data_IF_786954889673
#
_entry.id   IF_786954889673
#
_cell.length_a   1.000
_cell.length_b   1.000
_cell.length_c   1.000
_cell.angle_alpha   90.00
_cell.angle_beta   90.00
_cell.angle_gamma   90.00
#
_symmetry.space_group_name_H-M   'P 1'
#
loop_
_entity.id
_entity.type
_entity.pdbx_description
1 polymer ?
#
# COMPACT_ATOMS: atom_id res chain seq x y z
N UNK A 1 4.98 -5.49 -8.53
CA UNK A 1 5.18 -4.08 -9.67
C UNK A 1 5.24 -3.09 -9.26
N UNK A 2 4.16 -2.11 -7.76
CA UNK A 2 4.77 -0.59 -7.70
C UNK A 2 5.69 -0.54 -6.63
N UNK A 3 6.51 -1.41 -6.07
CA UNK A 3 7.64 -1.30 -5.02
C UNK A 3 8.73 -0.35 -5.67
N UNK A 4 8.99 -0.23 -7.10
CA UNK A 4 10.19 0.29 -7.19
C UNK A 4 10.62 1.68 -6.67
N UNK A 5 10.01 2.70 -5.81
CA UNK A 5 10.90 3.50 -5.24
C UNK A 5 11.00 3.25 -3.79
N UNK A 6 10.40 2.09 -3.42
CA UNK A 6 11.29 1.51 -2.07
C UNK A 6 12.53 1.01 -2.40
N UNK A 7 12.52 0.00 -3.50
CA UNK A 7 13.59 -0.29 -4.06
C UNK A 7 14.90 0.17 -3.91
N UNK A 8 13.94 1.63 -4.64
CA UNK A 8 15.56 2.31 -4.81
C UNK A 8 15.96 2.83 -3.49
N UNK A 9 15.25 3.10 -2.91
CA UNK A 9 15.41 3.67 -1.55
C UNK A 9 16.66 2.84 -0.32
N UNK A 10 16.09 1.29 -0.43
CA UNK A 10 16.72 0.55 -0.20
C UNK A 10 18.36 -0.07 -0.39
N UNK A 11 18.41 0.37 -1.76
CA UNK A 11 19.65 0.39 -2.68
C UNK A 11 20.34 1.42 -2.25
N UNK A 12 19.79 3.03 -2.28
CA UNK A 12 20.62 3.78 -1.64
C UNK A 12 21.06 3.96 0.13
N UNK A 13 20.12 3.22 0.92
CA UNK A 13 20.89 2.77 2.02
C UNK A 13 21.99 2.00 2.34
N UNK A 14 21.64 1.02 1.26
CA UNK A 14 22.76 0.14 1.57
C UNK A 14 23.71 0.06 0.34
N UNK A 15 23.72 1.45 -0.17
CA UNK A 15 25.12 1.52 -1.40
C UNK A 15 26.62 1.38 -0.59
N UNK A 16 27.63 0.46 -1.10
CA UNK A 16 28.78 0.34 -0.68
C UNK A 16 28.77 -0.94 0.46
N UNK A 17 27.38 -1.48 0.97
CA UNK A 17 27.48 -1.95 2.44
C UNK A 17 27.15 -3.67 2.12
N UNK A 18 26.72 -3.75 0.52
CA UNK A 18 26.69 -5.19 0.50
C UNK A 18 26.07 -5.15 -0.88
N UNK A 19 26.72 -6.63 -2.10
CA UNK A 19 26.56 -7.09 -3.34
C UNK A 19 24.53 -7.04 -3.38
N UNK A 20 24.32 -6.28 -4.30
CA UNK A 20 22.99 -6.19 -4.86
C UNK A 20 22.62 -7.41 -6.28
N UNK A 21 21.85 -8.19 -6.08
CA UNK A 21 21.53 -9.26 -6.97
C UNK A 21 19.55 -8.82 -7.02
N UNK A 22 19.48 -9.66 -8.40
CA UNK A 22 17.77 -9.86 -8.13
C UNK A 22 17.56 -11.34 -8.92
N UNK A 23 16.72 -11.56 -8.07
CA UNK A 23 15.55 -12.75 -8.83
C UNK A 23 14.66 -12.57 -10.26
N UNK A 24 14.17 -13.71 -10.84
CA UNK A 24 13.11 -13.32 -11.84
C UNK A 24 12.43 -12.80 -11.67
N UNK A 25 11.64 -13.27 -10.37
CA UNK A 25 10.35 -12.08 -9.87
C UNK A 25 10.50 -10.60 -9.58
N UNK A 26 11.73 -10.30 -9.49
CA UNK A 26 11.83 -9.19 -8.77
C UNK A 26 12.47 -8.71 -7.70
N UNK A 27 12.16 -9.61 -6.85
CA UNK A 27 13.05 -10.19 -4.98
C UNK A 27 14.45 -8.97 -5.40
N UNK A 28 15.15 -8.48 -4.63
CA UNK A 28 16.05 -7.49 -4.52
C UNK A 28 16.89 -8.27 -3.01
N UNK A 29 18.03 -9.04 -3.58
CA UNK A 29 18.75 -10.15 -2.74
C UNK A 29 19.80 -9.06 -2.00
N UNK A 30 20.55 -8.72 -1.09
CA UNK A 30 21.15 -7.96 -0.55
C UNK A 30 22.39 -9.19 0.11
N UNK A 31 23.61 -9.35 -0.40
CA UNK A 31 25.08 -10.18 0.13
C UNK A 31 26.07 -9.17 0.89
N UNK A 32 26.34 -9.84 1.83
CA UNK A 32 27.40 -9.75 2.73
C UNK A 32 28.27 -11.10 3.22
N UNK A 33 29.29 -10.89 2.08
CA UNK A 33 30.07 -12.54 2.25
C UNK A 33 31.00 -12.44 4.11
N UNK A 34 31.02 -13.14 4.20
CA UNK A 34 31.71 -13.68 5.12
C UNK A 34 33.48 -13.28 4.83
N UNK A 35 34.52 -12.74 5.26
CA UNK A 35 36.05 -13.84 4.96
C UNK A 35 36.27 -15.06 5.20
N UNK A 36 35.31 -15.61 6.13
CA UNK A 36 35.73 -17.14 6.83
C UNK A 36 34.64 -17.98 5.57
N UNK A 37 35.48 -18.91 4.85
CA UNK A 37 34.53 -19.50 3.74
C UNK A 37 33.78 -20.54 4.65
N UNK A 38 33.98 -21.19 5.99
CA UNK A 38 33.59 -22.16 6.77
C UNK A 38 32.19 -21.37 7.54
N UNK A 39 32.13 -20.00 7.32
CA UNK A 39 30.70 -19.35 8.42
C UNK A 39 29.58 -19.49 7.52
N UNK A 40 28.75 -19.99 8.64
CA UNK A 40 27.57 -20.36 8.69
C UNK A 40 26.69 -19.29 7.45
N UNK A 41 25.85 -19.77 6.62
CA UNK A 41 25.18 -18.71 6.05
C UNK A 41 23.87 -18.35 6.67
N UNK A 42 23.32 -17.15 6.87
CA UNK A 42 22.03 -16.75 7.40
C UNK A 42 21.24 -16.01 6.63
N UNK A 43 20.00 -16.28 6.42
CA UNK A 43 19.21 -15.79 5.18
C UNK A 43 18.02 -15.30 6.06
N UNK A 44 18.16 -13.96 5.80
CA UNK A 44 16.80 -12.52 6.25
C UNK A 44 16.09 -12.38 5.61
N UNK A 45 14.73 -12.68 5.83
CA UNK A 45 13.90 -12.22 4.13
C UNK A 45 12.18 -11.79 5.04
N UNK A 46 11.99 -10.55 4.40
CA UNK A 46 10.67 -9.96 4.50
C UNK A 46 10.35 -9.24 3.21
N UNK A 47 8.82 -9.04 2.92
CA UNK A 47 8.30 -8.57 1.90
C UNK A 47 8.34 -6.62 2.24
N UNK A 48 7.94 -6.22 0.89
CA UNK A 48 8.33 -4.82 1.08
C UNK A 48 6.71 -4.19 0.59
N UNK A 49 5.65 -5.09 -0.21
CA UNK A 49 4.68 -4.45 -0.23
C UNK A 49 3.39 -4.01 1.00
N UNK A 50 2.53 -3.63 0.30
CA UNK A 50 1.24 -3.45 1.53
C UNK A 50 -0.06 -4.29 1.13
N UNK A 51 -0.77 -4.48 1.94
CA UNK A 51 -2.66 -4.18 1.27
C UNK A 51 -3.06 -2.85 0.62
N UNK A 52 -3.60 -3.27 -0.12
CA UNK A 52 -4.24 -2.01 -0.95
C UNK A 52 -5.26 -2.27 -1.85
N UNK A 53 -5.59 -1.90 -3.04
CA UNK A 53 -6.97 -1.71 -3.69
C UNK A 53 -6.65 -1.58 -5.47
N UNK A 54 -6.77 -2.06 -6.22
CA UNK A 54 -6.83 -1.31 -7.34
C UNK A 54 -7.84 -0.85 -8.04
N UNK A 55 -8.16 -0.30 -9.18
CA UNK A 55 -9.39 0.70 -9.74
C UNK A 55 -9.76 -0.55 -10.62
N UNK A 56 -10.75 -0.91 -10.71
CA UNK A 56 -11.51 -2.06 -11.61
C UNK A 56 -12.43 -1.40 -12.74
N UNK A 57 -13.29 -0.30 -12.47
CA UNK A 57 -13.83 0.05 -13.19
C UNK A 57 -13.92 1.65 -12.49
N UNK A 58 -14.14 2.94 -13.26
CA UNK A 58 -15.26 4.25 -13.26
C UNK A 58 -15.97 4.34 -13.65
N UNK A 59 -17.03 4.50 -12.75
CA UNK A 59 -18.53 4.94 -12.92
C UNK A 59 -18.66 6.36 -13.70
N UNK A 60 -19.84 6.40 -14.08
CA UNK A 60 -20.20 7.61 -15.03
C UNK A 60 -20.32 8.77 -14.01
N UNK A 61 -20.39 8.56 -12.94
CA UNK A 61 -21.04 9.83 -12.01
C UNK A 61 -19.27 10.10 -11.35
N UNK A 62 -18.22 8.88 -11.89
CA UNK A 62 -16.95 9.48 -11.31
C UNK A 62 -16.54 8.34 -9.84
N UNK A 63 -17.10 7.78 -9.84
CA UNK A 63 -16.27 7.05 -8.42
C UNK A 63 -15.75 6.03 -9.07
N UNK A 64 -14.87 5.05 -8.21
CA UNK A 64 -13.93 3.95 -8.55
C UNK A 64 -14.62 3.12 -7.95
N UNK A 65 -14.91 2.28 -8.74
CA UNK A 65 -15.09 1.15 -8.28
C UNK A 65 -13.71 -0.02 -8.39
N UNK A 66 -13.27 -0.78 -6.79
CA UNK A 66 -12.03 -1.22 -6.84
C UNK A 66 -11.99 -2.99 -7.23
N UNK A 67 -11.07 -3.65 -6.63
CA UNK A 67 -10.61 -4.98 -6.21
C UNK A 67 -9.71 -5.03 -5.08
N UNK A 68 -9.77 -5.42 -3.92
CA UNK A 68 -8.92 -5.30 -3.12
C UNK A 68 -7.67 -6.35 -3.18
N UNK A 69 -6.32 -5.77 -2.75
CA UNK A 69 -4.83 -6.95 -3.04
C UNK A 69 -4.96 -6.90 -1.59
N UNK A 70 -4.57 -7.77 -1.20
CA UNK A 70 -4.14 -8.46 0.13
C UNK A 70 -5.46 -8.62 0.90
N UNK A 71 -5.60 -8.95 2.20
CA UNK A 71 -6.42 -9.21 3.57
C UNK A 71 -7.17 -8.09 3.94
N UNK A 72 -8.42 -8.21 3.04
CA UNK A 72 -9.02 -6.91 3.76
C UNK A 72 -10.35 -7.26 4.85
N UNK A 73 -10.61 -6.71 5.70
CA UNK A 73 -11.84 -7.00 6.80
C UNK A 73 -12.52 -5.49 6.36
N UNK A 74 -13.89 -5.78 5.81
CA UNK A 74 -14.86 -4.73 5.42
C UNK A 74 -15.44 -3.98 6.60
N UNK A 75 -15.49 -4.23 7.44
CA UNK A 75 -15.56 -2.88 8.97
C UNK A 75 -14.53 -2.19 8.83
N UNK A 76 -13.58 -2.08 8.81
CA UNK A 76 -12.59 -1.23 8.64
C UNK A 76 -12.31 -0.28 7.86
N UNK A 77 -12.57 -0.71 6.49
CA UNK A 77 -12.71 -0.33 5.25
C UNK A 77 -13.38 1.34 4.73
N UNK A 78 -14.64 1.44 5.83
CA UNK A 78 -15.31 2.71 5.53
C UNK A 78 -14.77 3.74 6.09
N UNK A 79 -15.04 5.26 5.28
CA UNK A 79 -14.59 6.62 5.77
C UNK A 79 -12.97 6.38 5.88
N UNK A 80 -11.97 5.35 5.30
CA UNK A 80 -10.69 5.52 5.35
C UNK A 80 -10.39 6.31 3.59
N UNK A 81 -9.00 7.13 4.35
CA UNK A 81 -8.82 7.89 3.66
C UNK A 81 -7.50 6.81 2.90
N UNK A 82 -7.57 6.99 1.32
CA UNK A 82 -6.72 6.65 0.16
C UNK A 82 -6.41 7.61 -1.02
N UNK A 83 -4.86 6.91 -1.20
CA UNK A 83 -4.65 7.49 -2.17
C UNK A 83 -4.56 6.94 -3.29
N UNK A 84 -4.76 7.33 -4.55
CA UNK A 84 -5.14 6.58 -5.84
C UNK A 84 -3.84 7.29 -6.36
N UNK A 85 -3.03 6.17 -7.20
CA UNK A 85 -1.40 6.64 -8.03
C UNK A 85 -1.99 6.78 -9.28
N UNK A 86 -2.28 7.70 -9.90
CA UNK A 86 -2.95 8.09 -11.22
C UNK A 86 -2.29 8.69 -12.28
N UNK A 87 -1.90 8.78 -13.66
CA UNK A 87 -0.69 8.33 -14.20
C UNK A 87 -0.48 10.42 -14.13
N UNK A 88 -0.99 10.67 -13.67
CA UNK A 88 -0.54 12.63 -13.84
C UNK A 88 -0.18 12.63 -12.24
N UNK A 89 0.12 11.78 -11.10
CA UNK A 89 0.08 12.02 -9.99
C UNK A 89 -0.75 11.44 -8.92
N UNK A 90 -0.31 11.47 -7.50
CA UNK A 90 -0.94 11.00 -6.32
C UNK A 90 -2.73 11.48 -6.30
N UNK A 91 -3.72 11.29 -6.11
CA UNK A 91 -4.90 11.70 -5.74
C UNK A 91 -5.76 11.47 -4.64
N UNK A 92 -5.86 12.44 -3.57
CA UNK A 92 -6.51 11.75 -2.02
C UNK A 92 -8.05 11.20 -2.19
N UNK A 93 -8.56 10.15 -1.72
CA UNK A 93 -9.69 9.74 -2.01
C UNK A 93 -10.30 9.00 -0.86
N UNK A 94 -11.67 8.59 -0.42
CA UNK A 94 -12.01 8.24 0.46
C UNK A 94 -13.26 7.08 0.52
N UNK A 95 -12.86 5.84 1.04
CA UNK A 95 -14.35 5.14 0.90
C UNK A 95 -15.34 4.88 1.21
N UNK A 96 -16.22 5.00 0.57
CA UNK A 96 -17.52 5.40 0.91
C UNK A 96 -18.91 4.31 0.49
N UNK A 97 -19.98 4.43 0.77
CA UNK A 97 -20.63 3.37 0.53
C UNK A 97 -22.12 4.64 0.49
N UNK A 98 -22.94 3.45 0.08
CA UNK A 98 -24.87 3.81 0.22
C UNK A 98 -24.80 4.39 1.74
N UNK A 99 -25.15 5.92 1.70
CA UNK A 99 -25.43 6.91 2.86
C UNK A 99 -26.68 5.72 3.69
N UNK A 100 -26.12 6.14 4.86
CA UNK A 100 -26.91 5.40 6.05
C UNK A 100 -28.67 6.14 6.08
N UNK A 101 -28.95 6.98 5.33
CA UNK A 101 -29.96 7.87 5.83
C UNK A 101 -31.16 6.89 4.49
N UNK A 102 -30.42 6.47 3.50
CA UNK A 102 -31.72 5.91 2.30
C UNK A 102 -31.14 4.54 2.63
N UNK A 103 -30.66 3.67 3.25
CA UNK A 103 -30.92 2.51 3.90
C UNK A 103 -31.69 2.24 4.53
N UNK A 104 -32.30 0.09 4.42
CA UNK A 104 -33.07 -0.16 5.05
C UNK A 104 -33.29 -0.23 6.47
N UNK A 105 -33.66 -0.33 7.85
CA UNK A 105 -33.10 -0.84 8.94
C UNK A 105 -32.27 -2.18 8.95
N UNK A 106 -32.83 -3.02 8.35
CA UNK A 106 -32.48 -4.26 8.11
C UNK A 106 -30.79 -4.03 7.57
N UNK A 107 -30.56 -2.98 6.44
CA UNK A 107 -29.40 -2.72 5.91
C UNK A 107 -28.44 -2.64 6.55
N UNK A 108 -28.89 -1.65 7.43
CA UNK A 108 -28.18 -0.78 8.82
C UNK A 108 -27.22 -1.49 9.49
N UNK A 109 -27.73 -2.88 9.82
CA UNK A 109 -27.35 -3.25 10.73
C UNK A 109 -26.43 -4.84 10.37
N UNK A 110 -26.35 -4.78 8.72
CA UNK A 110 -25.26 -5.52 8.27
C UNK A 110 -23.86 -4.94 7.44
N UNK A 111 -23.28 -5.50 7.35
CA UNK A 111 -21.82 -5.39 7.53
C UNK A 111 -21.53 -4.96 5.62
N UNK A 112 -21.15 -3.86 5.45
CA UNK A 112 -21.30 -3.50 4.33
C UNK A 112 -20.33 -4.49 3.11
N UNK A 113 -20.54 -4.65 2.57
CA UNK A 113 -19.99 -5.66 1.76
C UNK A 113 -18.57 -4.67 0.81
N UNK A 114 -17.55 -5.46 0.33
CA UNK A 114 -16.67 -4.43 -0.29
C UNK A 114 -17.63 -4.54 -1.93
N UNK A 115 -18.02 -4.95 -2.71
CA UNK A 115 -18.57 -4.69 -3.60
C UNK A 115 -19.83 -3.86 -3.69
N UNK A 116 -20.30 -3.75 -2.62
CA UNK A 116 -20.61 -2.17 -2.28
C UNK A 116 -20.63 -0.49 -2.23
N UNK A 117 -19.14 -0.34 -2.24
CA UNK A 117 -18.12 0.28 -1.58
C UNK A 117 -17.52 0.89 -3.34
N UNK A 118 -17.29 2.40 -2.95
CA UNK A 118 -16.65 3.06 -3.60
C UNK A 118 -15.69 3.82 -3.16
N UNK A 119 -14.92 4.22 -4.38
CA UNK A 119 -13.67 5.44 -3.59
C UNK A 119 -14.17 6.54 -4.60
N UNK A 120 -14.33 7.43 -3.31
CA UNK A 120 -14.74 8.63 -4.19
C UNK A 120 -13.89 9.63 -4.12
N UNK A 121 -12.86 10.33 -5.23
CA UNK A 121 -12.18 11.03 -5.65
C UNK A 121 -12.34 12.45 -5.83
N UNK A 122 -13.84 13.22 -5.15
CA UNK A 122 -14.23 14.41 -5.29
C UNK A 122 -14.51 14.52 -7.21
N UNK A 123 -14.33 14.14 -8.03
CA UNK A 123 -14.77 14.22 -9.02
C UNK A 123 -15.99 14.38 -9.58
N UNK A 124 -17.08 14.61 -10.56
CA UNK A 124 -18.32 14.82 -11.27
C UNK A 124 -18.54 13.89 -12.54
N UNK A 125 -17.78 13.26 -12.79
CA UNK A 125 -17.80 12.30 -14.17
C UNK A 125 -16.52 11.43 -14.06
N UNK A 126 -16.77 10.50 -15.10
CA UNK A 126 -15.69 9.57 -15.72
C UNK A 126 -14.57 10.32 -16.44
N UNK A 127 -15.18 11.23 -17.10
CA UNK A 127 -14.06 12.07 -18.13
C UNK A 127 -13.37 12.96 -16.87
N UNK A 128 -13.80 13.58 -15.94
CA UNK A 128 -12.99 14.39 -15.20
C UNK A 128 -12.16 13.55 -14.30
N UNK A 129 -12.46 11.98 -13.59
CA UNK A 129 -11.67 11.18 -13.10
C UNK A 129 -10.13 11.07 -14.26
N UNK A 130 -10.90 10.31 -15.67
CA UNK A 130 -9.46 10.48 -16.39
C UNK A 130 -8.65 11.60 -16.64
N UNK A 131 -9.74 12.91 -16.91
CA UNK A 131 -9.07 13.88 -17.06
C UNK A 131 -7.21 14.16 -15.74
N UNK A 132 -7.74 13.78 -14.38
CA UNK A 132 -6.77 13.75 -13.76
C UNK A 132 -6.32 12.53 -13.23
N UNK A 133 -6.25 11.24 -14.47
CA UNK A 133 -5.21 10.82 -14.71
C UNK A 133 -5.97 9.01 -14.23
N UNK A 134 -6.83 8.66 -13.76
CA UNK A 134 -6.99 7.86 -13.15
C UNK A 134 -7.65 7.18 -14.38
N UNK A 135 -7.26 5.32 -13.82
CA UNK A 135 -7.49 4.67 -15.46
C UNK A 135 -8.00 3.15 -14.46
N UNK A 136 -8.54 2.28 -15.40
CA UNK A 136 -8.73 0.87 -14.32
C UNK A 136 -6.96 0.13 -14.44
N UNK A 137 -6.25 -0.23 -13.51
CA UNK A 137 -5.49 -0.54 -13.15
C UNK A 137 -4.81 -0.03 -12.14
N UNK A 138 -5.42 1.36 -11.97
CA UNK A 138 -4.53 2.30 -11.09
C UNK A 138 -4.17 1.42 -9.77
N UNK A 139 -3.17 1.57 -8.89
CA UNK A 139 -3.06 1.17 -8.09
C UNK A 139 -3.34 1.97 -6.61
N UNK A 140 -3.92 1.67 -5.34
CA UNK A 140 -4.50 2.26 -4.28
C UNK A 140 -4.05 1.61 -3.23
N UNK A 141 -3.67 3.16 -2.45
CA UNK A 141 -2.78 2.42 -0.91
C UNK A 141 -3.83 3.34 -0.02
N UNK A 142 -3.50 2.76 1.31
CA UNK A 142 -4.30 3.14 2.53
C UNK A 142 -3.54 4.56 2.00
N UNK A 143 -3.93 6.11 2.97
CA UNK A 143 -3.01 7.29 3.03
C UNK A 143 -3.50 7.00 4.92
N UNK A 144 -1.74 6.88 5.44
CA UNK A 144 -1.48 7.44 6.50
C UNK A 144 -0.42 7.26 6.84
N UNK A 145 0.18 8.87 7.43
CA UNK A 145 0.90 9.47 7.92
C UNK A 145 1.82 8.89 9.05
N UNK A 146 3.15 8.87 9.15
CA UNK A 146 4.18 8.09 10.59
C UNK A 146 3.54 9.24 11.73
N UNK A 147 3.40 9.07 12.62
CA UNK A 147 3.25 9.71 13.84
C UNK A 147 3.45 8.82 15.18
N UNK A 148 4.34 10.01 15.95
CA UNK A 148 4.70 9.33 17.18
C UNK A 148 3.30 9.13 18.21
N UNK A 149 3.20 8.47 19.00
CA UNK A 149 2.40 7.75 20.04
C UNK A 149 2.80 8.74 21.50
N UNK A 150 1.38 8.65 22.06
CA UNK A 150 1.83 9.68 23.14
C UNK A 150 2.99 9.89 24.53
N UNK A 151 3.11 8.28 24.15
CA UNK A 151 4.31 7.75 24.96
C UNK A 151 5.51 8.15 24.94
N UNK A 152 5.79 8.87 23.26
CA UNK A 152 6.83 9.50 22.56
C UNK A 152 8.07 8.12 22.59
N UNK A 153 7.75 6.83 22.26
CA UNK A 153 8.71 5.39 22.10
C UNK A 153 7.43 5.02 20.77
N UNK A 154 6.26 4.52 21.00
CA UNK A 154 5.31 3.92 19.98
C UNK A 154 5.16 4.79 18.64
N UNK A 155 5.79 4.19 17.55
CA UNK A 155 5.14 4.88 16.06
C UNK A 155 3.75 4.12 15.90
N UNK A 156 2.99 5.17 15.08
CA UNK A 156 1.68 4.54 14.52
C UNK A 156 2.19 4.88 12.72
N UNK A 157 1.55 3.79 12.03
CA UNK A 157 2.18 3.89 10.90
C UNK A 157 1.35 2.68 9.90
N UNK A 158 1.49 2.77 8.47
CA UNK A 158 1.19 1.79 7.38
C UNK A 158 2.33 0.80 7.06
N UNK A 159 1.70 -0.48 6.53
CA UNK A 159 3.04 -1.36 6.03
C UNK A 159 4.16 -1.15 6.79
N UNK A 160 3.82 -1.66 8.47
CA UNK A 160 4.59 -2.54 9.77
C UNK A 160 4.71 -4.03 9.16
N UNK A 161 4.10 -4.37 8.52
CA UNK A 161 3.80 -5.67 7.53
C UNK A 161 4.06 -5.63 6.25
N UNK A 162 5.36 -6.12 5.89
CA UNK A 162 6.55 -6.46 6.81
C UNK A 162 7.62 -5.04 6.80
N UNK A 163 7.46 -4.43 6.43
CA UNK A 163 8.36 -3.29 6.20
C UNK A 163 9.38 -3.00 7.40
N UNK A 164 8.93 -3.23 8.56
CA UNK A 164 9.72 -3.65 10.21
C UNK A 164 10.80 -4.41 9.93
N UNK A 165 10.68 -5.60 8.98
CA UNK A 165 11.25 -6.30 8.86
C UNK A 165 13.05 -5.98 7.94
N UNK A 166 12.60 -4.91 6.48
CA UNK A 166 13.86 -4.23 5.86
C UNK A 166 14.12 -3.41 7.22
N UNK A 167 13.48 -2.77 7.85
CA UNK A 167 14.59 -1.75 8.54
C UNK A 167 15.58 -2.73 9.69
N UNK A 168 15.27 -3.66 10.38
CA UNK A 168 16.45 -4.22 10.36
C UNK A 168 16.89 -5.36 10.19
N UNK A 169 16.83 -5.59 8.50
CA UNK A 169 17.72 -6.04 7.91
C UNK A 169 18.76 -5.09 7.41
N UNK A 170 18.38 -4.00 7.06
CA UNK A 170 18.82 -2.62 6.75
C UNK A 170 20.32 -2.34 7.76
N UNK A 171 19.38 -2.20 9.40
CA UNK A 171 20.16 -2.22 10.02
C UNK A 171 21.45 -3.24 10.71
N UNK A 172 21.23 -4.06 10.60
CA UNK A 172 22.44 -5.29 10.57
C UNK A 172 23.57 -5.27 9.65
N UNK A 173 22.81 -4.90 8.50
CA UNK A 173 23.93 -4.68 7.08
C UNK A 173 24.42 -3.83 6.98
N UNK A 174 24.39 -2.65 7.69
CA UNK A 174 24.49 -1.24 7.87
C UNK A 174 25.30 -0.55 8.90
N UNK A 175 25.41 -1.69 9.92
CA UNK A 175 26.18 -1.42 11.22
C UNK A 175 27.36 -2.25 11.02
#
# INVERSE_FOLDING_TARGET
CFEAPTKGLLQELLAGKAEVSYDKLGSVVFTNASADENAPKIMLASHMDEIGFMVKHITKEGFLKFVCLGGWWEQVMLGQRITVHGSKGDLVGVIGSKPPHILTPEERTKVVQKRDMYIDIGVKDEKEARKFGVFEGCPVTPYAEMAVMADGKTLLGKAWDNRIGWAVMAGVLGG
#
